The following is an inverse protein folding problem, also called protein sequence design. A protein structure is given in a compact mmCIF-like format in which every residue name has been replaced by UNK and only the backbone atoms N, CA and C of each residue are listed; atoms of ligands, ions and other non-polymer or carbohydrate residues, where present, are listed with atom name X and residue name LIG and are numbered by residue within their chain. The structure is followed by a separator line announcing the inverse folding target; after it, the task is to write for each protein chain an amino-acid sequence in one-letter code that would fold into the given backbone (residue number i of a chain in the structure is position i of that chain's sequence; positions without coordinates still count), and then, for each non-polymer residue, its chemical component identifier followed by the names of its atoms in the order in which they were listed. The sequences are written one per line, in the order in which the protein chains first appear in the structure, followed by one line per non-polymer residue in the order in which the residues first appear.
data_IF_479689526766
#
_entry.id   IF_479689526766
#
_cell.length_a   1.000
_cell.length_b   1.000
_cell.length_c   1.000
_cell.angle_alpha   90.00
_cell.angle_beta   90.00
_cell.angle_gamma   90.00
#
_symmetry.space_group_name_H-M   'P 1'
#
loop_
_entity.id
_entity.type
_entity.pdbx_description
1 polymer ?
#
# COMPACT_ATOMS: atom_id res chain seq x y z
N UNK A 1 0.15 -6.22 -9.65
CA UNK A 1 0.19 -5.03 -10.54
C UNK A 1 0.89 -4.24 -10.04
N UNK A 2 1.95 -3.66 -9.66
CA UNK A 2 3.26 -2.56 -9.25
C UNK A 2 2.66 -0.91 -9.46
N UNK A 3 2.69 0.06 -8.19
CA UNK A 3 2.54 1.54 -8.55
C UNK A 3 2.51 2.03 -10.29
N UNK A 4 3.85 1.27 -10.54
CA UNK A 4 4.56 2.00 -11.59
C UNK A 4 3.79 1.36 -12.69
N UNK A 5 3.33 0.38 -12.75
CA UNK A 5 2.73 -0.17 -13.65
C UNK A 5 1.13 0.50 -13.85
N UNK A 6 0.37 0.34 -12.36
CA UNK A 6 -1.11 0.80 -12.76
C UNK A 6 -0.92 2.56 -12.86
N UNK A 7 0.33 3.37 -12.91
CA UNK A 7 0.30 4.60 -13.06
C UNK A 7 0.45 4.76 -14.64
N UNK A 8 1.38 4.24 -15.37
CA UNK A 8 1.42 4.13 -16.39
C UNK A 8 -0.26 3.87 -17.17
N UNK A 9 -1.01 2.72 -17.03
CA UNK A 9 -2.38 2.48 -17.53
C UNK A 9 -3.47 3.19 -16.95
N UNK A 10 -3.61 4.21 -15.75
CA UNK A 10 -4.82 4.58 -15.40
C UNK A 10 -4.22 6.24 -14.97
N UNK A 11 -5.19 7.30 -15.94
CA UNK A 11 -4.85 8.46 -16.39
C UNK A 11 -4.91 9.08 -14.49
N UNK A 12 -4.40 10.54 -14.44
CA UNK A 12 -4.46 11.16 -13.40
C UNK A 12 -5.64 11.83 -12.88
N UNK A 13 -6.50 11.73 -13.36
CA UNK A 13 -8.08 12.28 -13.82
C UNK A 13 -8.62 11.17 -12.93
N UNK A 14 -8.47 9.70 -13.76
CA UNK A 14 -9.49 8.61 -13.16
C UNK A 14 -8.93 8.82 -11.14
N UNK A 15 -7.55 9.09 -11.32
CA UNK A 15 -6.80 8.65 -10.23
C UNK A 15 -7.57 9.34 -9.10
N UNK A 16 -7.76 10.94 -9.29
CA UNK A 16 -8.44 12.22 -8.80
C UNK A 16 -9.44 11.46 -8.21
N UNK A 17 -10.56 11.24 -9.68
CA UNK A 17 -12.02 11.05 -9.33
C UNK A 17 -12.11 10.01 -8.11
N UNK A 18 -11.57 8.99 -7.93
CA UNK A 18 -11.59 7.86 -6.97
C UNK A 18 -10.81 8.10 -5.87
N UNK A 19 -10.03 8.85 -5.47
CA UNK A 19 -9.02 9.18 -4.36
C UNK A 19 -7.79 8.22 -3.89
N UNK A 20 -7.36 8.11 -5.65
CA UNK A 20 -6.52 6.71 -5.22
C UNK A 20 -5.14 7.60 -5.36
N UNK A 21 -4.32 7.35 -3.97
CA UNK A 21 -3.37 8.01 -3.56
C UNK A 21 -2.27 6.79 -3.09
N UNK A 22 -1.04 6.79 -3.20
CA UNK A 22 -0.13 5.54 -3.33
C UNK A 22 0.60 5.93 -2.19
N UNK A 23 1.04 5.11 -0.63
CA UNK A 23 1.87 5.16 0.56
C UNK A 23 3.27 5.19 -0.31
N UNK A 24 4.52 6.23 -0.40
CA UNK A 24 5.59 5.87 -0.01
C UNK A 24 6.25 5.06 0.72
N UNK A 25 7.16 4.14 0.24
CA UNK A 25 7.95 3.26 0.24
C UNK A 25 8.38 2.90 2.14
N UNK A 26 9.07 4.20 2.12
CA UNK A 26 9.49 4.83 3.16
C UNK A 26 8.60 4.54 4.09
N UNK A 27 7.57 5.26 4.14
CA UNK A 27 6.29 5.34 5.28
C UNK A 27 5.65 3.72 5.65
N UNK A 28 5.51 2.99 4.29
CA UNK A 28 4.65 1.86 4.07
C UNK A 28 5.72 0.78 5.30
N UNK A 29 7.12 1.11 4.58
CA UNK A 29 8.13 0.17 5.93
C UNK A 29 8.18 0.50 7.17
N UNK A 30 8.07 1.90 7.67
CA UNK A 30 7.99 2.43 9.10
C UNK A 30 6.33 1.74 9.27
N UNK A 31 5.60 1.58 8.81
CA UNK A 31 4.35 1.51 9.30
C UNK A 31 4.06 -0.09 9.67
N UNK A 32 4.99 -0.99 8.70
CA UNK A 32 4.93 -2.19 8.58
C UNK A 32 5.61 -2.92 9.83
N UNK A 33 6.52 -2.65 9.81
CA UNK A 33 7.65 -2.94 10.98
C UNK A 33 7.25 -2.18 12.55
N UNK A 34 6.34 -0.82 12.74
CA UNK A 34 5.00 -0.58 14.03
C UNK A 34 4.56 -2.00 14.14
N UNK A 35 3.64 -2.34 13.05
CA UNK A 35 2.58 -3.23 13.58
C UNK A 35 2.82 -4.75 13.51
N UNK A 36 4.09 -5.25 13.64
CA UNK A 36 4.93 -6.46 13.52
C UNK A 36 5.52 -6.70 15.14
N UNK A 37 6.04 -5.81 15.84
CA UNK A 37 6.42 -5.47 16.77
C UNK A 37 5.14 -6.24 17.84
N UNK A 38 3.81 -6.49 17.86
CA UNK A 38 3.30 -6.55 18.37
C UNK A 38 2.42 -8.04 18.33
N UNK A 39 3.34 -8.63 17.69
CA UNK A 39 3.46 -10.22 17.33
C UNK A 39 1.50 -10.81 16.80
N UNK A 40 0.72 -9.53 16.02
CA UNK A 40 -0.30 -10.13 15.31
C UNK A 40 -0.50 -11.21 14.78
N UNK A 41 -1.41 -11.97 14.69
CA UNK A 41 -1.73 -13.17 13.89
C UNK A 41 -2.92 -13.45 12.72
N UNK A 42 -2.60 -11.56 13.04
CA UNK A 42 -4.05 -11.48 11.96
C UNK A 42 -3.86 -9.72 11.58
N UNK A 43 -3.86 -9.27 10.26
CA UNK A 43 -3.31 -7.80 10.32
C UNK A 43 -4.72 -7.03 9.22
N UNK A 44 -5.32 -6.39 9.62
CA UNK A 44 -6.34 -5.80 8.58
C UNK A 44 -5.84 -4.43 7.76
N UNK A 45 -5.82 -4.68 6.38
CA UNK A 45 -5.81 -3.50 5.33
C UNK A 45 -7.19 -3.07 4.66
N UNK A 46 -8.16 -1.93 5.32
CA UNK A 46 -9.36 -2.02 4.94
C UNK A 46 -9.35 -1.00 3.42
N UNK A 47 -8.30 -0.55 3.40
CA UNK A 47 -8.11 0.13 2.08
C UNK A 47 -6.73 -0.20 1.10
N UNK A 48 -6.84 -1.59 0.83
CA UNK A 48 -5.71 -2.77 0.75
C UNK A 48 -4.85 -1.65 -1.07
N UNK A 49 -5.58 -1.52 -1.56
CA UNK A 49 -5.11 -0.75 -3.01
C UNK A 49 -4.45 -1.83 -3.95
N UNK A 50 -3.25 -1.27 -3.76
CA UNK A 50 -2.29 -2.49 -4.66
C UNK A 50 -1.22 -3.08 -3.86
N UNK A 51 -1.74 -3.18 -2.32
CA UNK A 51 -1.24 -4.05 -1.71
C UNK A 51 0.55 -4.29 -0.78
N UNK A 52 0.60 -2.27 -1.03
CA UNK A 52 2.00 -1.93 -0.70
C UNK A 52 2.37 -2.36 1.01
N UNK A 53 1.43 -2.69 1.95
CA UNK A 53 1.41 -2.81 3.45
C UNK A 53 1.91 -4.27 3.10
N UNK A 54 0.90 -5.25 2.27
CA UNK A 54 1.62 -6.70 2.17
C UNK A 54 2.49 -7.21 1.91
N UNK A 55 3.35 -6.42 0.67
CA UNK A 55 4.54 -6.64 0.36
C UNK A 55 5.92 -6.34 1.09
N UNK A 56 5.45 -5.13 2.30
CA UNK A 56 6.73 -4.76 3.12
C UNK A 56 6.36 -5.95 4.33
N UNK A 57 5.29 -6.53 4.58
CA UNK A 57 4.99 -7.56 5.91
C UNK A 57 5.83 -8.98 5.40
N UNK A 58 5.31 -9.26 3.98
CA UNK A 58 5.34 -10.45 3.57
C UNK A 58 6.72 -10.94 3.51
N UNK A 59 8.31 -10.26 2.88
CA UNK A 59 9.30 -9.93 2.94
C UNK A 59 10.28 -10.52 4.11
#
# INVERSE_FOLDING_TARGET
MHESEYIKNTSISHRKKYGQYFTPKLVSRLMAQWILQDKAETILDPAFGLGVFYDEIKK
#
